data_IF_864133457009
#
_entry.id   IF_864133457009
#
_cell.length_a   1.000
_cell.length_b   1.000
_cell.length_c   1.000
_cell.angle_alpha   90.00
_cell.angle_beta   90.00
_cell.angle_gamma   90.00
#
_symmetry.space_group_name_H-M   'P 1'
#
loop_
_entity.id
_entity.type
_entity.pdbx_description
1 polymer ?
#
# COMPACT_ATOMS: atom_id res chain seq x y z
N UNK A 1 0.66 16.19 16.58
CA UNK A 1 0.57 14.94 16.63
C UNK A 1 1.29 14.12 17.40
N UNK A 2 1.14 12.65 17.68
CA UNK A 2 2.10 12.37 18.55
C UNK A 2 3.71 12.36 17.99
N UNK A 3 4.44 12.03 19.06
CA UNK A 3 6.05 11.73 18.63
C UNK A 3 6.17 10.26 18.77
N UNK A 4 5.79 9.58 19.04
CA UNK A 4 5.28 7.92 18.90
C UNK A 4 4.59 7.66 18.93
N UNK A 5 4.49 6.21 17.97
CA UNK A 5 3.76 5.57 17.64
C UNK A 5 3.60 4.55 17.88
N UNK A 6 2.42 3.56 19.20
CA UNK A 6 2.54 2.59 19.54
C UNK A 6 3.17 1.16 18.56
N UNK A 7 3.28 0.07 18.58
CA UNK A 7 3.44 -0.64 17.99
C UNK A 7 2.01 -2.02 18.74
N UNK A 8 1.32 -1.95 17.88
CA UNK A 8 0.21 -3.17 18.14
C UNK A 8 -0.20 -3.95 17.17
N UNK A 9 -1.17 -4.91 17.95
CA UNK A 9 -1.50 -5.99 16.86
C UNK A 9 -0.48 -7.07 15.96
N UNK A 10 -0.56 -6.66 14.95
CA UNK A 10 0.50 -7.99 14.04
C UNK A 10 2.19 -6.66 14.34
N UNK A 11 1.95 -5.93 14.72
CA UNK A 11 3.08 -5.38 14.89
C UNK A 11 3.38 -5.14 16.20
N UNK A 12 3.09 -5.89 16.80
CA UNK A 12 2.61 -6.00 18.66
C UNK A 12 4.19 -6.91 18.84
N UNK A 13 4.97 -6.69 20.17
CA UNK A 13 6.16 -7.59 20.67
C UNK A 13 5.56 -8.11 21.76
N UNK A 14 4.61 -8.42 22.05
CA UNK A 14 3.85 -9.64 23.18
C UNK A 14 3.12 -10.55 22.05
N UNK A 15 3.73 -12.03 22.82
CA UNK A 15 3.11 -13.21 21.88
C UNK A 15 1.87 -13.50 22.04
N UNK A 16 0.67 -12.94 23.13
CA UNK A 16 -0.18 -13.06 23.27
C UNK A 16 -1.26 -12.02 22.10
N UNK A 17 -0.50 -10.94 21.34
CA UNK A 17 -1.39 -10.25 21.00
C UNK A 17 -0.56 -10.35 19.36
N UNK A 18 0.11 -10.98 19.14
CA UNK A 18 0.90 -11.51 17.58
C UNK A 18 1.76 -12.78 17.86
N UNK A 19 1.36 -13.86 17.67
CA UNK A 19 1.56 -15.24 18.30
C UNK A 19 2.68 -15.37 17.03
N UNK A 20 2.48 -15.00 15.92
CA UNK A 20 3.20 -15.35 14.70
C UNK A 20 4.72 -14.44 14.40
N UNK A 21 4.00 -13.14 14.71
CA UNK A 21 5.48 -12.53 14.43
C UNK A 21 5.74 -11.24 15.29
N UNK A 22 5.84 -11.62 16.82
CA UNK A 22 6.17 -10.92 17.68
C UNK A 22 7.68 -10.34 18.14
N UNK A 23 8.63 -11.86 17.47
CA UNK A 23 10.04 -11.56 17.47
C UNK A 23 10.47 -10.96 15.75
N UNK A 24 9.96 -10.47 15.04
CA UNK A 24 10.47 -9.60 14.23
C UNK A 24 10.69 -8.62 14.57
N UNK A 25 11.70 -8.10 13.21
CA UNK A 25 12.12 -6.38 13.20
C UNK A 25 10.40 -5.55 12.58
N UNK A 26 9.85 -4.72 13.30
CA UNK A 26 9.22 -4.08 13.13
C UNK A 26 9.50 -2.47 12.67
N UNK A 27 8.90 -2.00 11.19
CA UNK A 27 8.48 -0.79 11.25
C UNK A 27 7.73 -0.18 10.53
N UNK A 28 7.52 0.86 11.09
CA UNK A 28 5.97 1.63 10.82
C UNK A 28 5.96 3.02 10.22
N UNK A 29 5.52 3.17 8.63
CA UNK A 29 5.93 4.42 7.74
C UNK A 29 4.58 4.86 8.49
N UNK A 30 4.63 6.26 8.62
CA UNK A 30 3.35 7.18 8.69
C UNK A 30 2.74 7.73 7.31
N UNK A 31 1.66 7.33 7.14
CA UNK A 31 1.18 7.94 5.84
C UNK A 31 0.88 9.16 5.91
N UNK A 32 0.90 10.01 5.46
CA UNK A 32 0.91 11.39 4.89
C UNK A 32 1.36 12.17 3.65
N UNK A 33 1.04 11.14 2.85
CA UNK A 33 0.80 11.68 0.81
C UNK A 33 -0.53 11.57 0.27
N UNK A 34 -1.14 11.22 0.54
CA UNK A 34 -2.62 11.28 0.25
C UNK A 34 -2.63 10.57 -1.00
N UNK A 35 -1.91 9.32 -1.37
CA UNK A 35 -2.13 8.70 -2.30
C UNK A 35 -1.56 7.11 -2.45
N UNK A 36 -1.61 6.64 -1.01
CA UNK A 36 -1.22 5.27 -1.19
C UNK A 36 0.72 5.23 -1.30
N UNK A 37 1.10 6.21 -1.10
CA UNK A 37 2.69 6.04 -2.00
C UNK A 37 2.69 6.24 -3.02
N UNK A 38 2.25 6.78 -4.19
CA UNK A 38 2.29 6.22 -5.80
C UNK A 38 2.38 7.69 -6.21
N UNK A 39 2.09 8.87 -5.05
CA UNK A 39 1.59 10.22 -5.81
C UNK A 39 3.19 10.99 -5.60
N UNK A 40 3.39 11.44 -7.25
CA UNK A 40 4.96 12.68 -7.06
C UNK A 40 4.36 13.72 -7.97
N UNK A 41 3.64 14.53 -7.44
CA UNK A 41 3.74 15.98 -7.97
C UNK A 41 3.49 17.23 -6.96
N UNK A 42 3.08 18.22 -7.43
CA UNK A 42 3.02 19.43 -6.51
C UNK A 42 1.78 20.50 -6.94
N UNK A 43 1.12 20.89 -6.43
CA UNK A 43 -0.32 21.97 -6.56
C UNK A 43 0.35 23.16 -5.79
N UNK A 44 0.90 24.39 -7.29
CA UNK A 44 1.72 25.40 -6.56
C UNK A 44 0.69 26.47 -6.41
N UNK A 45 -0.43 26.67 -6.16
CA UNK A 45 -1.35 27.29 -6.30
C UNK A 45 -1.49 26.95 -4.84
N UNK A 46 -2.07 25.72 -4.22
CA UNK A 46 -2.10 25.37 -2.54
C UNK A 46 -1.24 25.12 -2.04
N UNK A 47 -0.22 25.15 -2.81
CA UNK A 47 1.72 25.04 -1.82
C UNK A 47 1.89 23.87 -1.63
N UNK A 48 0.94 22.36 -2.23
CA UNK A 48 0.59 21.52 -1.98
C UNK A 48 1.75 20.19 -2.79
N UNK A 49 2.50 19.39 -1.68
CA UNK A 49 3.79 18.55 -1.57
C UNK A 49 3.19 17.12 -2.02
N UNK A 50 2.39 16.62 -3.47
CA UNK A 50 2.31 14.93 -3.18
C UNK A 50 3.61 14.35 -3.39
N UNK A 51 4.53 13.08 -2.03
CA UNK A 51 5.81 13.13 -2.33
C UNK A 51 5.53 11.80 -1.56
N UNK A 52 4.39 10.69 -1.99
CA UNK A 52 4.12 9.58 -1.61
C UNK A 52 5.42 8.86 -2.26
N UNK A 53 5.39 8.73 -3.49
CA UNK A 53 6.82 7.83 -4.33
C UNK A 53 7.90 8.24 -3.58
N UNK A 54 8.53 9.42 -3.31
CA UNK A 54 9.50 9.76 -2.66
C UNK A 54 10.04 9.55 -1.69
N UNK A 55 8.62 9.56 -0.43
CA UNK A 55 8.79 9.06 1.10
C UNK A 55 9.33 8.16 0.92
N UNK A 56 8.41 7.07 -0.18
CA UNK A 56 8.74 5.56 0.14
C UNK A 56 9.66 5.37 -0.50
N UNK A 57 10.18 5.66 -1.64
CA UNK A 57 11.94 5.43 -1.90
C UNK A 57 12.88 5.70 -1.19
N UNK A 58 12.83 6.65 -0.53
CA UNK A 58 13.44 7.58 0.50
C UNK A 58 13.63 6.65 2.10
N UNK A 59 12.33 6.06 2.07
CA UNK A 59 12.33 5.28 3.59
C UNK A 59 12.59 3.44 3.36
N UNK A 60 12.27 2.83 2.18
CA UNK A 60 13.12 1.98 1.69
C UNK A 60 14.13 1.76 1.66
N UNK A 61 15.15 2.51 1.33
CA UNK A 61 16.59 2.84 1.39
C UNK A 61 17.32 2.88 2.47
N UNK A 62 16.78 3.81 3.53
CA UNK A 62 17.09 3.77 4.77
C UNK A 62 16.66 2.52 6.02
N UNK A 63 15.67 1.68 5.32
CA UNK A 63 15.14 0.26 5.73
C UNK A 63 16.13 -0.37 5.36
N UNK A 64 16.46 -0.51 3.92
CA UNK A 64 17.63 -1.25 3.66
C UNK A 64 19.02 -0.84 4.49
N UNK A 65 20.06 0.02 4.83
CA UNK A 65 20.62 0.73 5.13
C UNK A 65 20.70 -0.06 7.05
N UNK A 66 19.48 -0.13 7.30
CA UNK A 66 19.19 -0.31 8.92
C UNK A 66 18.99 -1.81 9.12
N UNK A 67 19.41 -2.29 7.59
CA UNK A 67 19.80 -3.84 7.85
C UNK A 67 18.42 -4.85 7.52
N UNK A 68 17.65 -4.21 6.63
CA UNK A 68 16.11 -4.65 5.80
C UNK A 68 16.99 -5.92 4.67
N UNK A 69 17.93 -5.00 4.07
CA UNK A 69 18.87 -5.92 3.36
C UNK A 69 19.14 -7.74 3.50
N UNK A 70 19.04 -7.76 4.90
CA UNK A 70 19.90 -9.05 5.19
C UNK A 70 18.35 -10.12 5.80
N UNK A 71 16.97 -9.68 5.95
CA UNK A 71 15.86 -10.49 6.08
C UNK A 71 15.99 -11.54 5.06
N UNK A 72 15.44 -12.59 6.12
CA UNK A 72 15.16 -13.52 5.08
C UNK A 72 13.65 -14.10 5.16
N UNK A 73 12.74 -13.20 5.82
CA UNK A 73 11.66 -13.07 5.16
C UNK A 73 10.82 -11.51 5.42
N UNK A 74 10.17 -10.94 4.92
CA UNK A 74 9.79 -9.69 5.13
C UNK A 74 7.96 -9.82 4.78
N UNK A 75 7.29 -9.11 5.28
CA UNK A 75 5.99 -9.01 5.44
C UNK A 75 5.88 -7.51 4.79
N UNK A 76 5.15 -6.89 4.39
CA UNK A 76 4.74 -5.80 4.10
C UNK A 76 3.17 -5.73 3.77
N UNK A 77 2.85 -4.80 5.02
CA UNK A 77 1.38 -5.02 5.95
C UNK A 77 0.76 -3.45 5.91
N UNK A 78 -0.30 -3.31 5.57
CA UNK A 78 -1.04 -2.10 5.60
C UNK A 78 -2.38 -2.01 6.03
N UNK A 79 -3.21 -1.12 6.40
CA UNK A 79 -4.90 -0.87 6.54
C UNK A 79 -5.57 0.04 5.57
N UNK A 80 -6.34 -0.15 5.32
CA UNK A 80 -6.92 0.99 4.49
C UNK A 80 -6.26 1.69 3.45
N UNK A 81 -5.90 3.05 2.80
CA UNK A 81 -4.84 3.37 2.04
C UNK A 81 -3.59 2.35 2.35
N UNK A 82 -2.85 2.17 3.35
CA UNK A 82 -1.96 1.70 3.25
C UNK A 82 -2.35 0.02 3.10
N UNK A 83 -3.30 -0.71 3.37
CA UNK A 83 -3.73 -1.42 2.71
C UNK A 83 -3.26 -1.63 1.53
N UNK A 84 -4.01 -0.65 0.34
CA UNK A 84 -3.80 -0.17 -0.98
C UNK A 84 -2.52 -0.26 -1.18
N UNK A 85 -1.77 0.58 -0.60
CA UNK A 85 -0.13 0.79 -0.77
C UNK A 85 0.86 -0.46 -0.75
N UNK A 86 0.65 -1.33 0.42
CA UNK A 86 0.91 -2.78 0.08
C UNK A 86 0.75 -4.00 -1.08
N UNK A 87 -0.05 -3.29 -1.92
CA UNK A 87 -0.89 -3.86 -2.94
C UNK A 87 -0.09 -3.42 -4.07
N UNK A 88 -0.23 -1.89 -3.68
CA UNK A 88 0.96 -1.49 -5.01
C UNK A 88 2.30 -1.18 -5.67
N UNK A 89 3.14 -1.61 -3.89
CA UNK A 89 4.35 -1.49 -3.93
C UNK A 89 4.64 -2.75 -3.59
N UNK A 90 4.10 -3.75 -3.38
CA UNK A 90 4.49 -5.02 -3.52
C UNK A 90 5.59 -5.89 -4.37
N UNK A 91 5.41 -5.34 -5.20
CA UNK A 91 6.80 -5.66 -6.76
C UNK A 91 7.98 -5.37 -6.33
N UNK A 92 7.45 -3.71 -5.74
CA UNK A 92 9.12 -3.09 -5.49
C UNK A 92 9.92 -3.70 -4.38
N UNK A 93 9.20 -4.08 -3.40
CA UNK A 93 9.68 -4.36 -2.42
C UNK A 93 10.77 -5.76 -2.78
N UNK A 94 9.90 -6.40 -3.57
CA UNK A 94 10.44 -8.01 -3.76
C UNK A 94 11.74 -7.46 -4.76
N UNK A 95 11.60 -6.70 -5.44
CA UNK A 95 12.71 -6.36 -6.80
C UNK A 95 13.92 -5.36 -5.32
N UNK A 96 13.54 -4.88 -4.77
CA UNK A 96 14.46 -4.08 -3.67
C UNK A 96 15.55 -5.25 -2.44
N UNK A 97 14.44 -6.60 -2.66
CA UNK A 97 15.41 -7.35 -1.59
C UNK A 97 16.30 -8.42 -2.53
N UNK A 98 16.62 -9.37 -1.88
CA UNK A 98 17.85 -10.42 -2.31
C UNK A 98 16.81 -11.41 -3.13
N UNK A 99 17.17 -12.19 -3.88
CA UNK A 99 16.18 -13.37 -4.53
C UNK A 99 15.74 -14.34 -3.40
N UNK A 100 16.87 -14.82 -2.73
CA UNK A 100 16.36 -15.49 -0.97
C UNK A 100 15.67 -15.05 -0.41
N UNK A 101 15.24 -14.31 -0.25
CA UNK A 101 14.50 -13.55 0.76
C UNK A 101 12.59 -13.51 0.45
N UNK A 102 11.99 -14.24 1.05
CA UNK A 102 10.91 -14.69 0.69
C UNK A 102 9.79 -13.49 1.47
N UNK A 103 9.27 -12.76 0.49
CA UNK A 103 8.52 -11.51 0.53
C UNK A 103 7.30 -11.75 0.40
N UNK A 104 6.16 -11.37 1.25
CA UNK A 104 4.86 -11.13 0.95
C UNK A 104 4.41 -10.12 1.47
N UNK A 105 3.21 -9.73 1.16
CA UNK A 105 2.36 -8.92 1.12
C UNK A 105 1.19 -8.84 1.95
N UNK A 106 0.80 -8.35 2.34
CA UNK A 106 -0.72 -8.31 3.19
C UNK A 106 -1.16 -7.02 3.18
N UNK A 107 -2.63 -6.76 2.59
CA UNK A 107 -3.58 -5.50 2.35
C UNK A 107 -4.70 -5.87 3.02
N UNK A 108 -5.12 -5.34 3.94
CA UNK A 108 -6.10 -5.23 4.94
C UNK A 108 -7.24 -4.32 5.01
N UNK A 109 -8.29 -4.06 4.40
CA UNK A 109 -9.11 -3.19 4.31
C UNK A 109 -8.75 -2.41 2.90
N UNK A 110 -8.02 -2.90 1.98
CA UNK A 110 -7.21 -1.68 0.77
C UNK A 110 -7.96 -2.41 -0.22
N UNK A 111 -8.73 -3.50 -0.72
CA UNK A 111 -9.40 -3.83 -1.63
C UNK A 111 -11.05 -2.92 -2.37
N UNK A 112 -10.05 -1.62 -2.34
CA UNK A 112 -10.84 -0.85 -3.09
C UNK A 112 -12.05 -1.39 -4.55
N UNK A 113 -13.45 -1.02 -4.61
CA UNK A 113 -14.14 -1.98 -5.76
C UNK A 113 -13.86 -0.67 -6.79
N UNK A 114 -14.02 -0.67 -7.95
CA UNK A 114 -14.66 0.33 -8.91
C UNK A 114 -16.32 -0.72 -9.62
N UNK A 115 -17.05 -0.16 -8.76
CA UNK A 115 -18.49 -0.25 -8.63
C UNK A 115 -19.35 0.61 -8.24
N UNK A 116 -20.57 0.59 -8.92
CA UNK A 116 -21.44 1.48 -8.66
C UNK A 116 -21.93 1.43 -6.98
N UNK A 117 -22.26 2.08 -6.36
CA UNK A 117 -22.42 2.56 -5.02
C UNK A 117 -24.39 2.40 -5.56
N UNK A 118 -24.73 2.39 -3.87
CA UNK A 118 -25.99 2.21 -3.53
C UNK A 118 -27.24 3.21 -4.32
N UNK A 119 -26.46 4.51 -4.37
CA UNK A 119 -26.85 5.49 -5.50
C UNK A 119 -26.78 5.66 -6.56
N UNK A 120 -26.10 4.32 -7.12
CA UNK A 120 -26.27 3.85 -8.61
C UNK A 120 -25.18 5.65 -9.46
N UNK A 121 -24.05 5.41 -8.56
CA UNK A 121 -23.12 6.68 -8.30
C UNK A 121 -22.04 5.74 -8.84
N UNK A 122 -20.45 6.08 -9.27
CA UNK A 122 -19.43 5.54 -9.43
C UNK A 122 -18.31 6.31 -8.09
N UNK A 123 -18.68 6.37 -7.01
CA UNK A 123 -18.18 7.22 -5.66
C UNK A 123 -16.68 6.84 -5.96
N UNK A 124 -15.84 5.94 -5.60
CA UNK A 124 -14.57 5.14 -5.83
C UNK A 124 -13.99 5.54 -6.97
N UNK A 125 -14.62 5.51 -7.98
CA UNK A 125 -14.25 5.72 -9.15
C UNK A 125 -14.31 7.39 -9.76
N UNK A 126 -14.18 8.08 -9.03
CA UNK A 126 -14.66 9.71 -8.87
C UNK A 126 -13.21 10.07 -8.03
N UNK A 127 -13.13 9.48 -6.81
CA UNK A 127 -12.65 9.89 -5.82
C UNK A 127 -10.96 9.60 -6.16
N UNK A 128 -10.85 8.05 -6.94
CA UNK A 128 -9.53 7.92 -7.20
C UNK A 128 -8.89 8.37 -8.66
N UNK A 129 -9.83 9.08 -9.59
CA UNK A 129 -9.59 9.93 -10.44
C UNK A 129 -9.01 11.34 -10.25
N UNK A 130 -9.74 12.00 -9.27
CA UNK A 130 -9.22 13.14 -8.46
C UNK A 130 -7.48 12.63 -7.97
N UNK A 131 -7.74 11.91 -7.51
CA UNK A 131 -6.03 11.54 -7.00
C UNK A 131 -5.09 11.02 -7.34
N UNK A 132 -5.61 10.26 -8.45
CA UNK A 132 -4.36 9.99 -9.72
C UNK A 132 -4.16 11.15 -10.37
N UNK A 133 -5.58 11.98 -10.91
CA UNK A 133 -5.17 13.61 -11.99
C UNK A 133 -3.87 14.58 -11.34
N UNK A 134 -4.34 14.73 -10.48
CA UNK A 134 -3.77 16.09 -8.71
C UNK A 134 -2.60 15.46 -8.18
N UNK A 135 -1.89 14.19 -8.12
CA UNK A 135 -0.99 13.99 -7.44
C UNK A 135 0.24 13.06 -8.46
N UNK A 136 -0.65 13.44 -10.16
CA UNK A 136 0.07 12.61 -11.24
C UNK A 136 0.77 11.43 -10.82
N UNK A 137 -0.61 10.18 -10.99
CA UNK A 137 -0.03 8.78 -10.22
C UNK A 137 0.94 7.77 -11.58
N UNK A 138 -0.20 8.35 -12.75
CA UNK A 138 0.46 7.62 -13.96
C UNK A 138 1.58 7.20 -14.09
N UNK A 139 2.55 7.97 -13.74
CA UNK A 139 4.68 7.47 -14.03
C UNK A 139 5.01 6.91 -12.85
N UNK A 140 3.91 6.41 -11.92
CA UNK A 140 4.53 5.54 -10.96
C UNK A 140 3.55 4.27 -10.67
N UNK A 141 2.49 3.94 -11.73
CA UNK A 141 1.32 2.75 -11.83
C UNK A 141 2.26 2.09 -12.82
N UNK A 142 1.80 0.93 -12.49
CA UNK A 142 2.78 -0.28 -13.20
C UNK A 142 2.22 0.02 -15.46
N UNK A 143 3.17 0.06 -15.55
CA UNK A 143 3.41 0.52 -16.92
C UNK A 143 2.56 -0.88 -17.86
N UNK A 144 2.71 -2.18 -17.23
CA UNK A 144 1.87 -3.33 -17.80
C UNK A 144 0.10 -3.05 -17.48
N UNK A 145 -0.35 -2.34 -16.83
CA UNK A 145 -1.44 -2.03 -16.70
C UNK A 145 -1.66 -0.39 -17.58
N UNK A 146 -1.35 0.31 -17.56
CA UNK A 146 -1.52 1.52 -18.26
C UNK A 146 -1.73 1.59 -19.73
N UNK A 147 -0.66 0.87 -20.05
CA UNK A 147 -1.00 0.22 -21.19
C UNK A 147 -2.22 -0.49 -21.88
N UNK A 148 -2.46 -0.85 -21.33
CA UNK A 148 -4.23 -1.62 -21.41
C UNK A 148 -5.51 -0.57 -21.31
N UNK A 149 -5.06 -0.05 -19.66
CA UNK A 149 -6.38 0.40 -18.92
C UNK A 149 -5.93 2.11 -18.67
N UNK A 150 -7.04 2.73 -18.19
CA UNK A 150 -6.60 4.17 -17.86
C UNK A 150 -6.38 4.36 -16.37
N UNK A 151 -5.23 5.11 -16.04
CA UNK A 151 -4.61 4.98 -15.03
C UNK A 151 -5.26 5.46 -13.78
N UNK A 152 -7.01 5.57 -13.80
CA UNK A 152 -7.73 5.46 -12.45
C UNK A 152 -7.85 3.64 -12.15
N UNK A 153 -8.07 2.91 -13.26
CA UNK A 153 -8.32 1.66 -13.25
C UNK A 153 -7.22 1.16 -12.86
N UNK A 154 -5.63 1.40 -13.36
CA UNK A 154 -4.61 0.76 -12.42
C UNK A 154 -4.68 1.07 -10.91
N UNK A 155 -5.36 2.25 -10.56
CA UNK A 155 -5.41 2.24 -8.87
C UNK A 155 -5.90 1.40 -8.04
N UNK A 156 -6.65 0.53 -9.26
CA UNK A 156 -7.96 -0.29 -8.43
C UNK A 156 -6.84 -1.68 -7.89
N UNK A 157 -7.22 -2.16 -7.16
CA UNK A 157 -6.57 -3.19 -6.41
C UNK A 157 -6.73 -4.95 -7.78
N UNK A 158 -7.75 -4.61 -8.03
CA UNK A 158 -8.67 -5.63 -9.28
C UNK A 158 -7.59 -5.69 -10.82
N UNK A 159 -7.33 -4.52 -11.04
CA UNK A 159 -6.27 -4.59 -12.20
C UNK A 159 -5.15 -5.34 -11.64
N UNK A 160 -4.44 -4.91 -10.87
CA UNK A 160 -3.09 -5.19 -10.07
C UNK A 160 -2.94 -7.12 -9.98
N UNK A 161 -4.26 -7.86 -9.97
CA UNK A 161 -4.14 -9.28 -9.57
C UNK A 161 -4.40 -9.81 -11.34
N UNK A 162 -4.87 -8.91 -12.39
CA UNK A 162 -4.00 -9.30 -13.71
C UNK A 162 -3.12 -9.33 -14.07
N UNK A 163 -1.85 -8.52 -13.90
CA UNK A 163 -0.87 -8.21 -13.82
C UNK A 163 0.32 -8.12 -13.07
N UNK A 164 0.02 -9.04 -11.63
CA UNK A 164 1.03 -9.78 -10.61
C UNK A 164 0.84 -11.51 -9.96
N UNK A 165 2.14 -11.42 -9.70
CA UNK A 165 2.13 -12.70 -9.15
C UNK A 165 1.16 -12.84 -8.08
N UNK A 166 0.50 -13.92 -7.53
CA UNK A 166 -0.06 -14.29 -5.93
C UNK A 166 0.76 -14.25 -5.04
N UNK A 167 0.71 -12.94 -4.46
CA UNK A 167 2.25 -12.89 -3.09
C UNK A 167 1.54 -11.98 -1.89
N UNK A 168 -0.09 -11.25 -2.38
CA UNK A 168 -0.47 -10.39 -1.13
C UNK A 168 -1.55 -11.58 -0.85
N UNK A 169 -1.93 -11.44 0.39
CA UNK A 169 -3.16 -11.61 1.23
C UNK A 169 -4.09 -10.84 1.21
N UNK A 170 -5.34 -10.90 1.84
CA UNK A 170 -6.32 -9.79 1.68
C UNK A 170 -7.27 -10.22 2.66
N UNK A 171 -7.19 -9.14 3.75
CA UNK A 171 -8.30 -9.16 5.09
C UNK A 171 -9.37 -8.32 4.35
N UNK A 172 -10.32 -8.08 4.18
CA UNK A 172 -11.51 -7.72 3.93
C UNK A 172 -12.21 -7.66 5.11
N UNK A 173 -13.69 -6.48 5.20
CA UNK A 173 -14.25 -7.06 6.41
C UNK A 173 -15.42 -7.91 5.77
N UNK A 174 -15.82 -9.00 6.88
CA UNK A 174 -16.66 -9.33 6.94
C UNK A 174 -17.94 -9.55 7.92
N UNK A 175 -19.18 -9.50 7.68
CA UNK A 175 -20.47 -9.08 8.45
C UNK A 175 -20.86 -10.70 8.59
N UNK A 176 -21.19 -11.02 9.67
CA UNK A 176 -21.44 -12.49 10.09
C UNK A 176 -22.92 -11.96 10.88
N UNK A 177 -23.90 -11.80 10.11
CA UNK A 177 -25.59 -11.76 10.84
C UNK A 177 -26.01 -13.18 11.93
N UNK A 178 -25.61 -12.93 12.82
CA UNK A 178 -26.44 -14.20 13.41
C UNK A 178 -28.09 -14.54 13.39
N UNK A 179 -28.77 -15.52 13.75
CA UNK A 179 -29.77 -15.83 13.55
C UNK A 179 -30.41 -14.98 15.35
#
# INVERSE_FOLDING_TARGET
MEKALAFTGILSNKRKENPDFFNWNRIKLRYCDGASFAGDSQDHDSQLFYRGQRIWQAAMQEFLSLGMQQANQALLSGCSAGGLASILHCDEIRELLPSSTKVKCLSDAGMFLDAMDVSRGHSFRNMFQRVVTVQNLQKNLSSTCTNHLDPTSCFFPRTWFQTSKPQCFFSTQHMTLGR
#
